data_IF_312162051908
#
_entry.id   IF_312162051908
#
_cell.length_a   1.000
_cell.length_b   1.000
_cell.length_c   1.000
_cell.angle_alpha   90.00
_cell.angle_beta   90.00
_cell.angle_gamma   90.00
#
_symmetry.space_group_name_H-M   'P 1'
#
loop_
_entity.id
_entity.type
_entity.pdbx_description
1 polymer ?
#
# COMPACT_ATOMS: atom_id res chain seq x y z
N UNK A 1 6.47 10.16 1.00
CA UNK A 1 5.45 10.99 1.26
C UNK A 1 5.41 11.83 0.03
N UNK A 2 6.14 12.85 -0.32
CA UNK A 2 5.91 13.72 -1.45
C UNK A 2 5.35 13.30 -2.41
N UNK A 3 5.48 12.13 -3.22
CA UNK A 3 4.80 11.79 -4.52
C UNK A 3 3.30 11.77 -4.26
N UNK A 4 3.09 11.63 -2.53
CA UNK A 4 1.32 11.17 -2.71
C UNK A 4 0.69 12.37 -2.30
N UNK A 5 1.41 13.21 -2.09
CA UNK A 5 1.07 15.24 -1.66
C UNK A 5 1.20 15.28 -3.11
N UNK A 6 2.18 14.73 -3.82
CA UNK A 6 1.87 15.48 -5.08
C UNK A 6 0.70 15.29 -6.15
N UNK A 7 0.55 13.80 -5.54
CA UNK A 7 -1.01 12.94 -6.67
C UNK A 7 -2.18 13.78 -5.66
N UNK A 8 -1.92 13.96 -4.82
CA UNK A 8 -3.67 14.63 -4.12
C UNK A 8 -4.04 16.18 -4.54
N UNK A 9 -2.90 16.85 -5.06
CA UNK A 9 -2.87 17.79 -5.70
C UNK A 9 -3.76 17.94 -6.98
N UNK A 10 -2.47 16.92 -7.83
CA UNK A 10 -3.45 16.53 -9.16
C UNK A 10 -4.77 16.20 -9.23
N UNK A 11 -5.22 15.50 -8.38
CA UNK A 11 -6.12 14.85 -8.23
C UNK A 11 -7.65 15.62 -6.95
N UNK A 12 -7.94 16.62 -7.42
CA UNK A 12 -8.78 17.08 -6.17
C UNK A 12 -10.18 16.55 -6.28
N UNK A 13 -10.51 15.18 -7.21
CA UNK A 13 -11.53 15.18 -7.05
C UNK A 13 -11.61 13.49 -6.21
N UNK A 14 -10.08 13.15 -5.90
CA UNK A 14 -9.88 11.92 -5.22
C UNK A 14 -9.64 12.44 -3.91
N UNK A 15 -10.03 11.24 -2.87
CA UNK A 15 -9.68 11.67 -1.52
C UNK A 15 -8.93 11.12 -1.35
N UNK A 16 -7.60 11.46 -0.67
CA UNK A 16 -6.27 10.94 -0.29
C UNK A 16 -6.79 10.51 1.00
N UNK A 17 -6.09 9.67 1.78
CA UNK A 17 -5.58 9.35 3.47
C UNK A 17 -4.54 8.72 3.36
N UNK A 18 -3.28 9.51 3.98
CA UNK A 18 -1.95 9.02 4.49
C UNK A 18 -2.15 8.95 6.29
N UNK A 19 -2.11 7.33 6.59
CA UNK A 19 -2.21 6.98 8.12
C UNK A 19 -0.61 6.68 8.10
N UNK A 20 -0.73 7.31 9.12
CA UNK A 20 0.90 7.56 9.58
C UNK A 20 1.26 8.53 10.59
N UNK A 21 2.24 8.58 10.97
CA UNK A 21 2.83 10.20 11.43
C UNK A 21 4.22 10.06 11.76
N UNK A 22 5.09 10.91 12.43
CA UNK A 22 6.54 11.15 12.66
C UNK A 22 7.23 10.27 13.77
N UNK A 23 7.05 9.01 13.35
CA UNK A 23 7.48 7.67 14.73
C UNK A 23 8.61 8.39 15.36
N UNK A 24 9.45 9.13 14.37
CA UNK A 24 11.14 10.20 15.35
C UNK A 24 11.13 11.31 15.07
N UNK A 25 9.74 12.03 15.20
CA UNK A 25 9.67 13.14 15.57
C UNK A 25 10.11 13.75 14.70
N UNK A 26 11.35 15.24 15.24
CA UNK A 26 12.15 16.06 14.42
C UNK A 26 13.01 15.11 13.55
N UNK A 27 13.34 14.15 14.34
CA UNK A 27 14.61 13.06 12.74
C UNK A 27 13.98 12.72 11.69
N UNK A 28 12.80 12.74 11.55
CA UNK A 28 12.01 12.38 10.69
C UNK A 28 12.66 12.96 9.10
N UNK A 29 13.26 12.40 7.98
CA UNK A 29 13.80 13.12 6.87
C UNK A 29 12.65 13.92 6.11
N UNK A 30 13.12 15.24 5.68
CA UNK A 30 11.89 16.18 5.44
C UNK A 30 10.78 16.27 6.33
N UNK A 31 11.43 16.50 7.56
CA UNK A 31 9.85 16.75 8.88
C UNK A 31 9.61 18.23 8.71
N UNK A 32 10.00 19.51 8.62
CA UNK A 32 9.74 20.61 8.66
C UNK A 32 8.99 20.76 7.74
N UNK A 33 8.90 20.61 6.21
CA UNK A 33 8.22 20.14 4.88
C UNK A 33 7.08 19.64 4.94
N UNK A 34 7.46 18.45 5.27
CA UNK A 34 6.19 17.38 5.74
C UNK A 34 5.10 18.36 6.34
N UNK A 35 5.53 18.07 7.67
CA UNK A 35 5.08 19.15 9.00
C UNK A 35 4.19 20.49 8.53
N UNK A 36 4.56 21.35 7.67
CA UNK A 36 3.75 21.74 7.20
C UNK A 36 2.72 21.74 6.02
N UNK A 37 2.58 20.62 5.74
CA UNK A 37 1.53 19.91 4.51
C UNK A 37 0.80 19.42 5.68
N UNK A 38 1.29 18.64 6.45
CA UNK A 38 0.31 17.70 7.48
C UNK A 38 -0.68 19.22 8.69
N UNK A 39 -0.40 20.23 8.69
CA UNK A 39 -0.59 21.20 9.36
C UNK A 39 -1.78 21.84 8.93
N UNK A 40 -0.92 22.22 7.24
CA UNK A 40 -2.23 22.53 6.10
C UNK A 40 -2.40 21.66 5.05
N UNK A 41 -3.06 20.72 5.35
CA UNK A 41 -3.54 19.81 3.83
C UNK A 41 -4.04 20.40 2.79
N UNK A 42 -3.76 20.21 1.79
CA UNK A 42 -4.97 20.32 0.46
C UNK A 42 -6.73 19.20 1.00
N UNK A 43 -7.03 20.09 0.42
CA UNK A 43 -8.60 19.79 0.64
C UNK A 43 -9.07 18.83 0.89
N UNK A 44 -8.40 17.75 -0.03
CA UNK A 44 -8.63 16.32 -0.33
C UNK A 44 -7.66 15.49 0.35
N UNK A 45 -6.95 15.93 1.03
CA UNK A 45 -6.02 15.23 1.88
C UNK A 45 -5.92 15.16 3.62
N UNK A 46 -6.11 13.97 3.80
CA UNK A 46 -6.24 13.60 5.48
C UNK A 46 -5.00 13.06 6.01
N UNK A 47 -4.62 13.68 7.05
CA UNK A 47 -3.82 12.82 7.70
C UNK A 47 -4.29 12.66 9.53
N UNK A 48 -5.00 11.06 9.70
CA UNK A 48 -5.67 11.04 10.66
C UNK A 48 -4.68 10.44 11.55
N UNK A 49 -3.24 10.48 11.77
CA UNK A 49 -2.05 9.95 12.28
C UNK A 49 -1.55 8.57 12.66
N UNK A 50 -1.47 8.29 13.37
CA UNK A 50 -1.04 6.92 14.28
C UNK A 50 -2.32 6.73 14.78
N UNK A 51 -2.53 5.25 13.84
CA UNK A 51 -3.88 4.77 14.69
C UNK A 51 -3.77 3.82 15.33
N UNK A 52 -4.64 2.88 16.31
CA UNK A 52 -4.41 2.07 17.02
C UNK A 52 -4.79 0.75 15.42
N UNK A 53 -4.16 -0.73 15.72
CA UNK A 53 -4.39 -1.73 14.38
C UNK A 53 -5.87 -2.18 14.64
N UNK A 54 -6.48 -1.60 15.47
CA UNK A 54 -8.05 -2.48 15.04
C UNK A 54 -8.68 -1.75 14.37
N UNK A 55 -7.77 -0.17 13.99
CA UNK A 55 -8.82 1.18 13.51
C UNK A 55 -8.32 0.78 12.36
N UNK A 56 -7.26 0.37 12.23
CA UNK A 56 -6.87 0.07 10.47
C UNK A 56 -7.09 -0.89 9.29
N UNK A 57 -8.10 -1.76 10.03
CA UNK A 57 -8.94 -2.52 9.00
C UNK A 57 -10.23 -1.67 8.32
N UNK A 58 -10.80 -0.40 9.03
CA UNK A 58 -11.81 0.09 8.48
C UNK A 58 -11.16 1.09 7.21
N UNK A 59 -9.84 1.45 7.50
CA UNK A 59 -9.50 2.69 6.48
C UNK A 59 -9.17 1.40 5.59
N UNK A 60 -8.75 0.65 5.76
CA UNK A 60 -8.27 -0.33 4.10
C UNK A 60 -10.15 -1.00 3.96
N UNK A 61 -10.86 -1.19 4.43
CA UNK A 61 -11.84 -1.55 4.04
C UNK A 61 -12.69 -0.54 3.21
N UNK A 62 -12.35 1.15 3.24
CA UNK A 62 -13.34 2.17 2.93
C UNK A 62 -12.20 2.53 1.63
N UNK A 63 -11.36 2.05 1.51
CA UNK A 63 -10.67 2.91 0.65
C UNK A 63 -11.04 1.98 -0.72
N UNK A 64 -10.50 2.39 -1.95
CA UNK A 64 -10.78 1.99 -3.16
C UNK A 64 -9.50 1.08 -3.82
N UNK A 65 -8.31 1.83 -3.59
CA UNK A 65 -6.90 1.66 -3.88
C UNK A 65 -6.05 1.95 -2.74
N UNK A 66 -5.52 1.16 -2.55
CA UNK A 66 -4.06 1.37 -1.39
C UNK A 66 -2.97 1.93 -2.43
N UNK A 67 -2.03 3.19 -1.95
CA UNK A 67 -0.98 4.00 -3.06
C UNK A 67 0.47 3.61 -1.74
N UNK A 68 1.08 3.51 -2.63
CA UNK A 68 2.70 2.91 -2.24
C UNK A 68 3.76 4.17 -2.85
N UNK A 69 4.04 5.04 -2.72
CA UNK A 69 4.76 5.62 -4.13
C UNK A 69 6.20 5.58 -3.23
N UNK A 70 6.63 4.27 -2.26
CA UNK A 70 8.04 4.68 -1.24
C UNK A 70 9.03 4.18 -2.33
N UNK A 71 10.29 5.13 -2.42
CA UNK A 71 11.51 4.40 -2.75
C UNK A 71 12.19 3.32 -2.27
N UNK A 72 12.30 3.27 -1.04
CA UNK A 72 12.92 2.27 -0.89
C UNK A 72 12.17 1.35 0.51
N UNK A 73 11.92 -0.04 0.20
CA UNK A 73 11.23 -0.85 1.53
C UNK A 73 12.31 -2.24 1.58
N UNK A 74 11.71 -2.68 2.68
CA UNK A 74 12.60 -4.14 2.92
C UNK A 74 11.54 -5.23 2.89
N UNK A 75 10.28 -5.14 3.55
CA UNK A 75 8.94 -5.90 3.38
C UNK A 75 7.73 -5.08 3.61
N UNK A 76 7.06 -4.50 2.95
CA UNK A 76 5.93 -3.51 3.77
C UNK A 76 4.66 -4.43 3.79
N UNK A 77 4.79 -4.69 5.31
CA UNK A 77 3.28 -5.14 6.08
C UNK A 77 2.30 -4.64 5.60
N UNK A 78 1.93 -3.68 5.07
CA UNK A 78 0.82 -2.55 4.94
C UNK A 78 0.31 -3.15 3.54
N UNK A 79 1.28 -3.78 2.76
CA UNK A 79 0.84 -4.29 1.38
C UNK A 79 0.03 -5.70 1.44
N UNK A 80 0.33 -6.62 2.35
CA UNK A 80 -0.23 -7.54 2.81
C UNK A 80 -1.41 -7.45 3.59
N UNK A 81 -1.54 -5.97 4.47
CA UNK A 81 -3.03 -6.00 5.14
C UNK A 81 -3.83 -5.37 3.97
N UNK A 82 -3.43 -4.83 3.07
CA UNK A 82 -4.14 -4.37 2.25
C UNK A 82 -5.10 -5.89 1.18
N UNK A 83 -3.95 -6.25 0.68
CA UNK A 83 -4.43 -7.96 0.09
C UNK A 83 -5.12 -8.71 0.95
N UNK A 84 -5.19 -8.30 2.15
CA UNK A 84 -6.03 -9.08 3.49
C UNK A 84 -7.46 -9.06 3.06
N UNK A 85 -8.09 -7.85 2.76
CA UNK A 85 -9.23 -7.47 2.62
C UNK A 85 -9.30 -7.47 1.01
N UNK A 86 -8.62 -7.50 0.25
CA UNK A 86 -9.04 -7.42 -1.35
C UNK A 86 -8.87 -5.90 -2.15
N UNK A 87 -8.11 -5.58 -1.25
CA UNK A 87 -7.89 -3.78 -1.81
C UNK A 87 -6.84 -3.85 -2.65
N UNK A 88 -7.17 -3.47 -3.75
CA UNK A 88 -6.16 -2.90 -5.01
C UNK A 88 -4.93 -2.73 -4.42
N UNK A 89 -3.85 -2.94 -5.09
CA UNK A 89 -2.59 -2.39 -4.46
C UNK A 89 -1.76 -1.69 -5.96
N UNK A 90 -1.22 -0.36 -5.76
CA UNK A 90 -0.35 0.90 -6.32
C UNK A 90 0.89 0.76 -6.10
N UNK A 91 1.92 1.15 -6.72
CA UNK A 91 2.48 1.01 -5.60
C UNK A 91 4.10 1.83 -6.82
N UNK A 92 5.23 2.19 -6.24
CA UNK A 92 6.52 2.44 -7.29
C UNK A 92 6.78 0.90 -7.73
N UNK A 93 7.58 0.56 -8.50
CA UNK A 93 8.23 -0.37 -9.19
C UNK A 93 9.05 -0.71 -8.81
N UNK A 94 9.52 -1.99 -7.20
CA UNK A 94 11.06 -2.01 -7.18
C UNK A 94 11.39 -3.31 -7.60
N UNK A 95 12.87 -3.40 -7.65
CA UNK A 95 13.31 -4.74 -7.67
C UNK A 95 12.49 -5.74 -6.86
N UNK A 96 12.93 -5.70 -5.59
CA UNK A 96 12.35 -6.08 -4.33
C UNK A 96 10.86 -7.21 -4.65
N UNK A 97 10.07 -5.82 -5.10
CA UNK A 97 8.96 -6.57 -5.20
C UNK A 97 8.51 -8.17 -6.68
N UNK A 98 9.30 -7.67 -7.37
CA UNK A 98 9.33 -8.53 -8.42
C UNK A 98 9.96 -10.13 -7.99
N UNK A 99 10.73 -10.62 -7.00
CA UNK A 99 11.06 -11.42 -5.90
C UNK A 99 9.68 -11.81 -4.98
N UNK A 100 9.17 -11.21 -4.66
CA UNK A 100 7.76 -10.91 -3.47
C UNK A 100 6.45 -11.05 -3.52
N UNK A 101 5.94 -10.39 -3.96
CA UNK A 101 4.83 -9.82 -4.40
C UNK A 101 4.27 -9.42 -5.86
N UNK A 102 5.28 -10.10 -6.70
CA UNK A 102 5.53 -10.17 -8.33
C UNK A 102 3.80 -10.59 -8.95
N UNK A 103 2.72 -9.83 -9.45
CA UNK A 103 1.62 -10.28 -10.21
C UNK A 103 0.75 -10.12 -9.17
N UNK A 104 0.51 -9.63 -8.05
CA UNK A 104 -0.16 -8.85 -7.33
C UNK A 104 -0.87 -7.41 -7.05
N UNK A 105 0.26 -6.61 -7.73
CA UNK A 105 -0.13 -5.39 -7.68
C UNK A 105 0.06 -4.84 -9.31
N UNK A 106 -0.57 -3.54 -9.24
CA UNK A 106 0.03 -2.44 -10.61
C UNK A 106 1.31 -1.55 -10.18
N UNK A 107 2.53 -1.80 -10.44
CA UNK A 107 3.95 -1.70 -10.28
C UNK A 107 3.98 -0.16 -11.87
N UNK A 108 4.49 0.57 -10.82
CA UNK A 108 4.98 2.03 -11.81
C UNK A 108 6.20 3.03 -11.48
N UNK A 109 6.92 3.23 -12.36
CA UNK A 109 8.14 3.90 -12.28
C UNK A 109 8.21 5.20 -11.53
N UNK A 110 7.31 5.81 -11.57
CA UNK A 110 7.16 7.29 -11.01
C UNK A 110 6.03 7.91 -10.79
N UNK A 111 5.89 9.19 -10.56
CA UNK A 111 4.92 10.30 -9.93
C UNK A 111 4.05 10.56 -10.91
N UNK A 112 4.35 10.35 -12.22
CA UNK A 112 3.35 10.82 -13.79
C UNK A 112 3.20 9.58 -13.89
N UNK A 113 3.54 8.45 -14.04
CA UNK A 113 2.88 7.11 -13.99
C UNK A 113 1.95 6.83 -13.30
N UNK A 114 2.13 7.40 -12.20
CA UNK A 114 0.74 7.29 -10.95
C UNK A 114 -0.17 7.76 -11.41
N UNK A 115 0.27 8.73 -11.49
CA UNK A 115 -0.91 9.81 -12.11
C UNK A 115 -2.32 9.37 -12.97
N UNK A 116 -1.31 9.08 -14.32
CA UNK A 116 -1.54 8.30 -15.11
C UNK A 116 -2.70 7.03 -14.69
N UNK A 117 -2.13 6.34 -14.18
CA UNK A 117 -3.02 4.90 -13.30
C UNK A 117 -4.03 5.25 -12.41
N UNK A 118 -3.65 6.39 -11.73
CA UNK A 118 -4.97 6.94 -10.84
C UNK A 118 -6.15 7.48 -12.04
N UNK A 119 -6.06 8.16 -13.00
CA UNK A 119 -6.46 8.53 -14.15
C UNK A 119 -7.43 7.58 -14.76
N UNK A 120 -6.94 6.58 -15.04
CA UNK A 120 -7.44 5.63 -15.88
C UNK A 120 -8.46 4.59 -14.74
N UNK A 121 -7.84 4.13 -13.63
CA UNK A 121 -8.79 3.47 -12.82
C UNK A 121 -10.02 4.36 -12.56
N UNK A 122 -10.05 5.44 -12.34
CA UNK A 122 -11.56 6.48 -11.90
C UNK A 122 -12.49 5.88 -12.93
N UNK A 123 -11.79 5.69 -14.34
CA UNK A 123 -12.93 5.26 -15.71
C UNK A 123 -13.03 3.78 -16.19
N UNK A 124 -12.49 3.33 -15.16
CA UNK A 124 -11.97 1.95 -16.00
C UNK A 124 -12.32 0.38 -14.82
N UNK A 125 -13.36 0.74 -14.34
CA UNK A 125 -13.90 -0.41 -13.70
C UNK A 125 -13.30 -1.93 -13.98
N UNK A 126 -13.20 -2.64 -15.29
CA UNK A 126 -12.94 -3.86 -15.30
C UNK A 126 -11.28 -3.85 -14.61
N UNK A 127 -10.46 -3.00 -14.91
CA UNK A 127 -8.89 -2.75 -14.59
C UNK A 127 -8.80 -3.38 -13.33
N UNK A 128 -10.07 -1.82 -12.47
CA UNK A 128 -9.99 -2.34 -10.77
C UNK A 128 -10.55 -2.91 -10.32
N UNK A 129 -11.62 -3.91 -11.00
CA UNK A 129 -11.83 -5.49 -10.48
C UNK A 129 -10.38 -6.14 -10.91
N UNK A 130 -9.90 -6.61 -12.36
CA UNK A 130 -8.56 -7.38 -12.14
C UNK A 130 -7.48 -7.02 -10.79
N UNK A 131 -7.22 -5.82 -10.73
CA UNK A 131 -6.62 -5.31 -9.64
C UNK A 131 -6.82 -5.84 -8.34
N UNK A 132 -7.97 -5.99 -8.40
CA UNK A 132 -9.38 -7.07 -6.68
C UNK A 132 -8.61 -8.18 -6.70
N UNK A 133 -8.92 -8.89 -7.82
CA UNK A 133 -8.64 -10.44 -8.20
C UNK A 133 -6.84 -10.81 -7.74
N UNK A 134 -6.24 -9.72 -8.24
CA UNK A 134 -4.73 -10.05 -8.21
C UNK A 134 -4.66 -9.34 -6.31
N UNK A 135 -4.77 -8.71 -6.02
CA UNK A 135 -5.22 -8.69 -4.31
C UNK A 135 -5.36 -10.06 -3.74
N UNK A 136 -6.98 -10.39 -3.77
CA UNK A 136 -7.15 -11.44 -3.33
C UNK A 136 -6.27 -12.52 -3.49
N UNK A 137 -5.56 -13.12 -4.42
CA UNK A 137 -4.63 -13.59 -4.99
C UNK A 137 -3.58 -13.64 -4.46
N UNK A 138 -3.22 -12.65 -3.61
CA UNK A 138 -2.08 -12.15 -2.96
C UNK A 138 -2.45 -12.79 -1.63
N UNK A 139 -3.60 -12.24 -1.16
CA UNK A 139 -3.93 -12.69 0.24
C UNK A 139 -3.67 -14.23 0.48
N UNK A 140 -3.99 -14.82 -0.45
CA UNK A 140 -4.05 -16.38 -0.36
C UNK A 140 -3.13 -17.11 -0.52
N UNK A 141 -2.12 -16.41 -1.24
CA UNK A 141 -0.51 -16.68 -1.54
C UNK A 141 0.39 -16.57 -0.09
N UNK A 142 -0.15 -15.52 0.99
CA UNK A 142 0.35 -14.83 1.82
C UNK A 142 -0.12 -15.41 3.05
N UNK A 143 -1.08 -16.44 2.84
CA UNK A 143 -2.26 -16.78 4.08
C UNK A 143 -1.84 -17.06 5.30
N UNK A 144 -2.13 -17.51 6.43
CA UNK A 144 -2.02 -17.83 7.73
C UNK A 144 -1.65 -19.42 7.15
N UNK A 145 -2.61 -20.16 6.86
CA UNK A 145 -3.10 -21.79 6.10
C UNK A 145 -1.92 -21.98 5.30
N UNK A 146 -1.31 -21.41 4.19
CA UNK A 146 -0.75 -21.42 3.39
C UNK A 146 0.81 -21.70 4.27
N UNK A 147 0.87 -20.71 5.10
CA UNK A 147 2.27 -20.21 5.62
C UNK A 147 2.50 -21.77 7.13
N UNK A 148 1.12 -22.23 7.67
CA UNK A 148 1.48 -22.55 9.04
C UNK A 148 1.69 -24.33 8.13
N UNK A 149 1.27 -25.27 6.50
CA UNK A 149 1.63 -25.97 5.94
C UNK A 149 2.69 -25.99 5.54
N UNK A 150 3.34 -24.73 5.18
CA UNK A 150 5.13 -24.78 4.51
C UNK A 150 6.17 -25.25 6.36
N UNK A 151 5.51 -24.81 7.09
CA UNK A 151 6.65 -24.82 8.44
C UNK A 151 5.97 -25.92 9.02
N UNK A 152 4.98 -26.84 8.77
CA UNK A 152 4.57 -28.17 8.92
C UNK A 152 5.46 -29.29 8.35
N UNK A 153 5.46 -28.73 7.07
CA UNK A 153 6.07 -29.73 6.25
C UNK A 153 7.86 -29.51 6.06
N UNK A 154 8.12 -28.72 6.52
CA UNK A 154 9.74 -28.03 6.68
C UNK A 154 10.32 -28.76 8.23
N UNK A 155 9.38 -28.60 9.19
CA UNK A 155 9.77 -29.40 10.18
C UNK A 155 9.45 -31.28 10.07
N UNK A 156 8.67 -31.46 9.64
CA UNK A 156 8.28 -32.89 9.35
C UNK A 156 9.55 -33.48 8.81
N UNK A 157 10.31 -33.18 8.13
CA UNK A 157 11.33 -33.73 6.75
C UNK A 157 12.46 -33.79 8.04
N UNK A 158 12.48 -32.46 8.66
CA UNK A 158 13.85 -32.37 9.64
C UNK A 158 13.82 -33.26 10.63
N UNK A 159 12.61 -34.02 11.50
CA UNK A 159 12.38 -35.29 11.94
C UNK A 159 12.70 -36.09 11.47
N UNK A 160 12.66 -36.54 10.20
CA UNK A 160 12.66 -37.64 9.26
C UNK A 160 13.87 -37.94 9.04
N UNK A 161 15.20 -37.00 9.25
CA UNK A 161 16.63 -37.46 8.91
C UNK A 161 17.02 -38.09 10.31
#
# INVERSE_FOLDING_TARGET
>A
MPDFIELAKRHPEIQFVWVGGFSFGKMTDGYNELKQVVDQPPANLMFPGILDRDEMNDYYNVADLFLLPSFNELFPMSILEAFSVGLPVMVRDLDLYHSIINGYYLGTKDVDEMDKQLTLLQHDQAKLSDLKDRACAGAKYYSEERLAKIWLDYYTRLVKD
#
